data_IF_188083483709
#
_entry.id   IF_188083483709
#
_cell.length_a   1.000
_cell.length_b   1.000
_cell.length_c   1.000
_cell.angle_alpha   90.00
_cell.angle_beta   90.00
_cell.angle_gamma   90.00
#
_symmetry.space_group_name_H-M   'P 1'
#
loop_
_entity.id
_entity.type
_entity.pdbx_description
1 polymer ?
#
# COMPACT_ATOMS: atom_id res chain seq x y z
N UNK A 1 -8.25 2.85 -23.45
CA UNK A 1 -9.53 2.87 -22.20
C UNK A 1 -8.46 2.90 -21.08
N UNK A 2 -8.59 4.05 -20.17
CA UNK A 2 -7.51 4.04 -19.25
C UNK A 2 -8.69 3.44 -17.81
N UNK A 3 -8.29 2.48 -17.71
CA UNK A 3 -8.66 1.58 -16.30
C UNK A 3 -8.16 2.49 -14.94
N UNK A 4 -9.57 3.14 -14.69
CA UNK A 4 -10.30 3.77 -13.45
C UNK A 4 -10.05 2.52 -11.94
N UNK A 5 -8.53 2.28 -11.84
CA UNK A 5 -8.13 1.48 -10.88
C UNK A 5 -8.73 3.10 -9.92
N UNK A 6 -8.86 2.64 -8.95
CA UNK A 6 -9.16 3.80 -7.67
C UNK A 6 -7.58 3.96 -7.60
N UNK A 7 -6.95 5.37 -7.80
CA UNK A 7 -5.92 5.23 -7.28
C UNK A 7 -4.92 5.66 -6.23
N UNK A 8 -5.31 4.01 -5.54
CA UNK A 8 -4.48 3.89 -4.47
C UNK A 8 -3.48 4.52 -3.20
N UNK A 9 -2.82 4.46 -4.46
CA UNK A 9 -1.49 5.19 -4.15
C UNK A 9 -1.86 6.66 -4.00
N UNK A 10 -2.60 7.40 -4.82
CA UNK A 10 -3.21 8.84 -4.56
C UNK A 10 -3.55 9.01 -3.69
N UNK A 11 -5.08 7.94 -3.25
CA UNK A 11 -5.25 8.24 -2.18
C UNK A 11 -4.22 8.37 -0.66
N UNK A 12 -3.43 7.22 -0.90
CA UNK A 12 -2.67 7.34 0.35
C UNK A 12 -1.37 8.26 0.44
N UNK A 13 -1.27 8.89 -0.45
CA UNK A 13 -0.58 10.30 -0.65
C UNK A 13 -1.07 11.62 -0.22
N UNK A 14 -2.83 11.33 -0.41
CA UNK A 14 -3.80 12.60 -0.38
C UNK A 14 -3.50 12.42 1.48
N UNK A 15 -4.08 11.28 2.18
CA UNK A 15 -3.93 11.59 3.41
C UNK A 15 -2.59 11.68 4.33
N UNK A 16 -1.87 11.94 3.65
CA UNK A 16 -0.53 12.33 4.29
C UNK A 16 -0.24 13.82 4.62
N UNK A 17 -0.76 14.28 3.57
CA UNK A 17 -0.93 15.78 3.69
C UNK A 17 0.10 16.43 2.91
N UNK A 18 1.06 16.19 2.54
CA UNK A 18 2.52 16.51 1.71
C UNK A 18 1.85 17.64 0.68
N UNK A 19 2.51 18.49 0.73
CA UNK A 19 2.33 19.72 -0.23
C UNK A 19 3.42 19.35 -0.74
N UNK A 20 4.65 19.79 -0.42
CA UNK A 20 5.69 19.99 -1.60
C UNK A 20 5.78 18.52 -2.40
N UNK A 21 6.05 19.42 -4.29
CA UNK A 21 5.76 18.90 -5.78
C UNK A 21 6.31 17.73 -5.40
N UNK A 22 7.98 17.86 -5.38
CA UNK A 22 9.20 16.86 -4.81
C UNK A 22 8.83 15.63 -4.17
N UNK A 23 8.40 16.18 -3.04
CA UNK A 23 8.35 15.21 -2.19
C UNK A 23 6.64 14.34 -2.46
N UNK A 24 5.89 14.41 -3.12
CA UNK A 24 4.57 14.22 -3.83
C UNK A 24 5.36 13.07 -4.62
N UNK A 25 6.12 13.70 -5.32
CA UNK A 25 6.66 12.73 -7.01
C UNK A 25 7.38 11.28 -5.93
N UNK A 26 8.14 11.66 -5.30
CA UNK A 26 9.10 10.57 -4.08
C UNK A 26 8.37 9.61 -3.70
N UNK A 27 7.34 9.99 -2.80
CA UNK A 27 6.38 9.12 -2.48
C UNK A 27 5.50 7.87 -3.40
N UNK A 28 4.81 8.74 -4.54
CA UNK A 28 4.42 8.09 -5.21
C UNK A 28 5.26 7.04 -5.75
N UNK A 29 6.85 7.15 -6.34
CA UNK A 29 7.36 6.80 -7.00
C UNK A 29 7.89 4.96 -6.18
N UNK A 30 8.00 5.67 -4.51
CA UNK A 30 8.47 4.19 -4.09
C UNK A 30 7.75 3.39 -3.66
N UNK A 31 6.20 4.06 -3.57
CA UNK A 31 4.75 3.45 -3.01
C UNK A 31 4.82 2.30 -4.45
N UNK A 32 4.79 2.63 -5.71
CA UNK A 32 4.72 2.09 -6.92
C UNK A 32 5.32 0.83 -6.78
N UNK A 33 6.39 1.76 -6.86
CA UNK A 33 7.95 0.37 -6.45
C UNK A 33 7.88 -1.03 -5.63
N UNK A 34 7.14 -0.41 -4.55
CA UNK A 34 6.84 -1.11 -3.62
C UNK A 34 5.73 -2.48 -3.88
N UNK A 35 4.79 -1.96 -4.14
CA UNK A 35 3.48 -2.29 -5.01
C UNK A 35 4.54 -3.62 -5.78
N UNK A 36 4.55 -2.86 -6.91
CA UNK A 36 5.61 -3.83 -8.07
C UNK A 36 6.14 -5.31 -6.92
N UNK A 37 7.25 -4.80 -6.13
CA UNK A 37 7.63 -5.86 -5.61
C UNK A 37 6.69 -6.85 -4.63
N UNK A 38 5.60 -6.22 -3.82
CA UNK A 38 4.49 -7.27 -3.42
C UNK A 38 3.93 -8.00 -4.31
N UNK A 39 3.50 -7.41 -5.51
CA UNK A 39 2.80 -8.19 -7.16
C UNK A 39 3.62 -9.27 -7.80
N UNK A 40 4.61 -9.00 -7.62
CA UNK A 40 5.62 -9.99 -7.78
C UNK A 40 5.52 -10.87 -7.28
N UNK A 41 5.67 -10.89 -5.84
CA UNK A 41 5.91 -11.95 -4.56
C UNK A 41 4.70 -12.55 -4.99
N UNK A 42 3.81 -12.34 -4.86
CA UNK A 42 2.19 -12.52 -5.03
C UNK A 42 1.93 -13.47 -6.18
N UNK A 43 2.31 -13.08 -7.34
CA UNK A 43 2.28 -13.92 -8.54
C UNK A 43 3.02 -14.99 -8.41
N UNK A 44 4.16 -15.01 -7.67
CA UNK A 44 5.15 -16.54 -7.77
C UNK A 44 4.29 -17.34 -6.35
N UNK A 45 3.55 -17.15 -5.64
CA UNK A 45 2.83 -17.73 -4.08
C UNK A 45 2.02 -18.33 -5.45
N UNK A 46 1.34 -17.56 -5.88
CA UNK A 46 -0.24 -17.95 -6.68
C UNK A 46 0.28 -19.00 -7.85
N UNK A 47 1.77 -18.75 -8.85
CA UNK A 47 2.13 -19.72 -9.61
C UNK A 47 2.21 -20.95 -9.00
N UNK A 48 2.59 -21.17 -7.65
CA UNK A 48 3.01 -22.43 -6.74
C UNK A 48 2.12 -23.09 -6.20
N UNK A 49 0.47 -22.66 -5.97
CA UNK A 49 -0.83 -22.68 -5.34
C UNK A 49 -1.88 -22.84 -6.68
N UNK A 50 -2.14 -24.14 -6.90
CA UNK A 50 -3.01 -24.10 -7.87
C UNK A 50 -4.54 -24.08 -7.89
N UNK A 51 -4.99 -23.32 -6.39
CA UNK A 51 -5.99 -23.31 -5.94
C UNK A 51 -6.13 -22.15 -5.65
N UNK A 52 -5.50 -21.08 -5.65
CA UNK A 52 -5.18 -19.76 -5.18
C UNK A 52 -5.92 -18.86 -6.46
N UNK A 53 -6.72 -17.58 -5.55
CA UNK A 53 -6.96 -16.70 -6.29
C UNK A 53 -6.02 -15.76 -7.14
N UNK A 54 -6.30 -15.41 -7.80
CA UNK A 54 -5.16 -14.71 -8.80
C UNK A 54 -5.11 -12.74 -8.40
N UNK A 55 -3.98 -12.91 -7.88
CA UNK A 55 -3.68 -11.77 -7.31
C UNK A 55 -3.56 -10.42 -8.12
N UNK A 56 -4.63 -9.83 -8.01
CA UNK A 56 -4.63 -8.57 -8.63
C UNK A 56 -3.41 -7.27 -8.13
N UNK A 57 -3.30 -6.66 -9.26
CA UNK A 57 -2.26 -5.34 -9.22
C UNK A 57 -3.01 -4.46 -8.04
N UNK A 58 -4.74 -3.88 -8.11
CA UNK A 58 -5.12 -3.14 -7.16
C UNK A 58 -4.66 -3.50 -5.45
N UNK A 59 -4.92 -4.80 -5.33
CA UNK A 59 -5.19 -5.59 -3.98
C UNK A 59 -3.09 -5.86 -3.61
N UNK A 60 -2.63 -5.68 -4.44
CA UNK A 60 -0.53 -5.60 -4.42
C UNK A 60 -0.17 -4.30 -4.23
N UNK A 61 -1.38 -2.92 -4.29
CA UNK A 61 -0.69 -1.47 -3.98
C UNK A 61 -1.23 -1.37 -2.62
N UNK A 62 -2.51 -1.80 -2.17
CA UNK A 62 -3.21 -2.13 -1.23
C UNK A 62 -2.49 -2.72 0.15
N UNK A 63 -2.16 -3.88 -0.31
CA UNK A 63 -1.00 -4.64 0.96
C UNK A 63 0.23 -4.32 0.72
N UNK A 64 0.64 -3.64 -0.24
CA UNK A 64 2.27 -3.14 0.13
C UNK A 64 2.57 -1.84 0.68
N UNK A 65 1.34 -0.71 0.70
CA UNK A 65 1.03 0.62 1.56
C UNK A 65 0.89 0.22 2.77
N UNK A 66 -0.22 -1.25 3.68
CA UNK A 66 0.13 -2.03 4.53
C UNK A 66 1.12 -2.15 5.40
N UNK A 67 1.80 -3.00 4.27
CA UNK A 67 3.26 -3.90 4.78
C UNK A 67 4.64 -2.55 4.84
N UNK A 68 4.07 -1.43 4.25
CA UNK A 68 5.22 -0.21 4.47
C UNK A 68 4.70 0.65 5.79
N UNK A 69 3.68 0.96 6.31
CA UNK A 69 2.93 1.46 7.27
C UNK A 69 3.72 0.92 8.77
N UNK A 70 3.18 -0.95 8.53
CA UNK A 70 4.15 -1.42 9.47
C UNK A 70 5.40 -1.99 9.89
N UNK A 71 6.45 -1.90 8.75
CA UNK A 71 7.53 -1.10 8.35
C UNK A 71 7.95 -0.27 9.26
N UNK A 72 7.30 1.04 8.90
CA UNK A 72 7.56 2.27 9.28
C UNK A 72 7.13 2.15 11.01
N UNK A 73 6.02 2.18 11.49
CA UNK A 73 5.93 2.20 12.61
C UNK A 73 7.08 1.32 13.49
N UNK A 74 7.33 -0.26 13.35
CA UNK A 74 8.01 -1.43 13.78
C UNK A 74 9.56 -0.78 13.75
N UNK A 75 10.12 -0.55 12.74
CA UNK A 75 11.41 0.37 12.76
C UNK A 75 11.83 1.58 12.59
N UNK A 76 11.02 2.52 12.10
CA UNK A 76 11.08 4.04 11.85
C UNK A 76 11.94 4.55 13.26
N UNK A 77 11.63 3.74 14.03
CA UNK A 77 12.46 5.01 15.63
C UNK A 77 14.08 4.76 15.38
N UNK A 78 14.62 3.59 14.66
CA UNK A 78 16.14 3.43 15.01
C UNK A 78 16.21 4.09 13.69
N UNK A 79 15.57 4.59 12.50
CA UNK A 79 15.86 5.60 11.62
C UNK A 79 15.57 7.07 11.70
N UNK A 80 15.44 7.68 13.16
CA UNK A 80 15.28 8.45 13.34
C UNK A 80 13.88 9.08 12.87
N UNK A 81 12.90 7.88 12.46
CA UNK A 81 11.65 8.53 12.71
C UNK A 81 10.74 8.52 13.53
N UNK A 82 9.48 9.04 13.96
CA UNK A 82 8.94 8.91 15.53
C UNK A 82 7.78 8.10 15.19
N UNK A 83 7.42 7.09 15.92
CA UNK A 83 6.32 6.24 15.78
C UNK A 83 5.48 6.46 15.69
N UNK A 84 4.91 7.65 16.53
CA UNK A 84 3.38 7.72 17.12
C UNK A 84 2.85 8.74 16.50
N UNK A 85 3.05 9.44 15.52
CA UNK A 85 2.23 11.10 15.07
C UNK A 85 1.86 10.47 13.52
N UNK A 86 2.47 9.35 12.43
CA UNK A 86 2.29 8.87 11.53
C UNK A 86 1.33 8.87 11.01
N UNK A 87 -0.23 8.05 11.55
CA UNK A 87 -0.99 7.60 10.90
C UNK A 87 -2.33 7.20 11.92
N UNK A 88 -3.69 8.24 12.01
CA UNK A 88 -4.54 7.90 12.87
C UNK A 88 -5.50 6.95 12.42
N UNK A 89 -5.46 5.61 12.92
CA UNK A 89 -6.67 4.60 12.17
C UNK A 89 -7.47 4.72 10.81
N UNK A 90 -7.15 3.47 10.06
CA UNK A 90 -7.67 2.68 9.62
C UNK A 90 -7.43 1.07 8.92
N UNK A 91 -6.46 1.19 9.69
CA UNK A 91 -5.40 -0.32 8.68
C UNK A 91 -6.00 -1.21 9.32
N UNK A 92 -6.67 -1.78 10.39
CA UNK A 92 -7.28 -3.00 10.74
C UNK A 92 -8.80 -3.25 9.79
N UNK A 93 -9.47 -1.97 9.28
CA UNK A 93 -10.90 -2.39 8.71
C UNK A 93 -10.10 -2.15 7.45
N UNK A 94 -9.37 -1.84 6.96
CA UNK A 94 -8.98 -2.39 5.29
C UNK A 94 -8.60 -4.00 5.04
N UNK A 95 -8.20 -4.89 5.86
CA UNK A 95 -7.74 -6.23 5.49
C UNK A 95 -8.73 -7.00 5.97
N UNK A 96 -9.84 -6.28 6.95
CA UNK A 96 -11.04 -7.38 7.66
C UNK A 96 -12.30 -6.70 7.27
N UNK A 97 -12.67 -5.98 6.18
CA UNK A 97 -13.73 -5.45 5.73
C UNK A 97 -14.34 -6.12 4.74
N UNK A 98 -15.13 -7.50 4.65
CA UNK A 98 -15.38 -7.73 3.39
C UNK A 98 -16.56 -6.63 2.89
N UNK A 99 -15.73 -5.77 1.44
CA UNK A 99 -16.52 -4.53 0.99
C UNK A 99 -18.11 -5.17 1.24
N UNK A 100 -18.81 -5.37 1.00
CA UNK A 100 -20.19 -5.47 0.58
C UNK A 100 -20.50 -3.72 -0.16
N UNK A 101 -20.95 -4.07 -1.66
CA UNK A 101 -20.94 -2.99 -2.73
C UNK A 101 -22.37 -3.18 -2.48
N UNK A 102 -22.56 -1.55 -1.82
CA UNK A 102 -24.41 -0.87 -1.73
C UNK A 102 -23.67 0.39 -2.03
#
# INVERSE_FOLDING_TARGET
MNSHNPDVVEDAIERRKVRDPEMIHRIRSELLRAASGVHRRRLREWAADDDAEFPTETESQRIAIVEVELLIRSLGKYAGIPGEDLFTEPLIRMLHSPFEWE
#
